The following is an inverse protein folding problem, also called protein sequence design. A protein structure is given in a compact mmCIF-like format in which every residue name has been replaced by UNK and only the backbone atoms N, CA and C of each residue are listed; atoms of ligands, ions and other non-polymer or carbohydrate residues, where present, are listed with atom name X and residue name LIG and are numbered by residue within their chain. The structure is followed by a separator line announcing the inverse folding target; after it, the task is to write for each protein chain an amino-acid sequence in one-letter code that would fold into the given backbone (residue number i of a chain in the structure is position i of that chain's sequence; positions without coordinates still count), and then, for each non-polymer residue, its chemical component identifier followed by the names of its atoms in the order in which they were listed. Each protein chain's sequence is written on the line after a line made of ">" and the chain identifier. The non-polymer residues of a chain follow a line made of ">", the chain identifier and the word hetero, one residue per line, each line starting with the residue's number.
data_IF_965941578077
#
_entry.id   IF_965941578077
#
_cell.length_a   1.000
_cell.length_b   1.000
_cell.length_c   1.000
_cell.angle_alpha   90.00
_cell.angle_beta   90.00
_cell.angle_gamma   90.00
#
_symmetry.space_group_name_H-M   'P 1'
#
loop_
_entity.id
_entity.type
_entity.pdbx_description
1 polymer ?
#
# COMPACT_ATOMS: atom_id res chain seq x y z
N UNK A 1 -2.98 -8.40 8.23
CA UNK A 1 -3.00 -8.42 6.67
C UNK A 1 -1.10 -8.38 6.12
N UNK A 2 -0.58 -7.29 6.55
CA UNK A 2 1.13 -7.67 5.67
C UNK A 2 2.34 -8.21 6.22
N UNK A 3 2.18 -9.31 7.38
CA UNK A 3 3.21 -10.40 7.55
C UNK A 3 2.68 -11.49 7.39
N UNK A 4 1.57 -11.70 5.93
CA UNK A 4 1.82 -13.56 5.86
C UNK A 4 2.91 -13.86 5.07
N UNK A 5 3.48 -12.83 3.98
CA UNK A 5 4.36 -13.04 3.34
C UNK A 5 5.74 -12.32 3.60
N UNK A 6 5.63 -11.62 4.92
CA UNK A 6 6.95 -11.22 4.94
C UNK A 6 8.65 -11.85 4.84
N UNK A 7 8.39 -13.26 4.90
CA UNK A 7 9.45 -14.00 4.74
C UNK A 7 9.64 -14.53 3.17
N UNK A 8 8.71 -14.47 2.01
CA UNK A 8 8.72 -14.42 0.98
C UNK A 8 9.28 -13.59 0.12
N UNK A 9 9.96 -13.95 -1.24
CA UNK A 9 10.15 -13.26 -2.16
C UNK A 9 9.42 -12.50 -2.78
N UNK A 10 9.41 -11.26 -3.97
CA UNK A 10 7.79 -11.38 -4.36
C UNK A 10 7.67 -12.35 -5.56
N UNK A 11 8.93 -12.64 -5.88
CA UNK A 11 8.87 -13.85 -6.65
C UNK A 11 8.32 -15.02 -6.07
N UNK A 12 8.56 -15.99 -4.83
CA UNK A 12 8.02 -17.00 -4.46
C UNK A 12 6.36 -16.80 -3.89
N UNK A 13 5.98 -15.25 -3.57
CA UNK A 13 4.74 -14.80 -4.00
C UNK A 13 3.65 -15.28 -4.63
N UNK A 14 4.67 -14.98 -6.04
CA UNK A 14 3.70 -15.11 -7.39
C UNK A 14 3.66 -16.87 -7.43
N UNK A 15 4.84 -17.72 -7.32
CA UNK A 15 4.32 -18.35 -7.63
C UNK A 15 3.92 -19.42 -6.70
N UNK A 16 3.50 -19.36 -5.05
CA UNK A 16 2.50 -19.84 -4.29
C UNK A 16 0.78 -19.06 -4.52
N UNK A 17 0.94 -18.07 -5.36
CA UNK A 17 -0.42 -17.59 -5.74
C UNK A 17 -0.73 -18.75 -6.72
N UNK A 18 0.23 -19.28 -7.33
CA UNK A 18 -0.52 -19.60 -8.69
C UNK A 18 -0.56 -18.34 -10.04
N UNK A 19 -0.39 -17.00 -9.91
CA UNK A 19 -0.72 -16.31 -10.85
C UNK A 19 0.41 -16.25 -12.18
N UNK A 20 -0.21 -16.97 -12.83
CA UNK A 20 0.25 -17.53 -14.11
C UNK A 20 -0.69 -16.46 -15.75
N UNK A 21 0.07 -16.32 -16.46
CA UNK A 21 -0.80 -15.68 -17.71
C UNK A 21 -1.50 -16.87 -18.65
N UNK A 22 -2.60 -16.52 -18.95
CA UNK A 22 -3.31 -18.21 -19.32
C UNK A 22 -2.52 -18.43 -20.75
N UNK A 23 -2.38 -19.64 -20.44
CA UNK A 23 -1.90 -20.88 -21.35
C UNK A 23 -0.35 -20.82 -21.58
N UNK A 24 0.12 -20.54 -20.62
CA UNK A 24 1.83 -20.69 -20.28
C UNK A 24 2.44 -21.62 -19.03
N UNK A 25 3.57 -21.83 -19.20
CA UNK A 25 4.12 -23.42 -18.94
C UNK A 25 4.27 -22.85 -16.76
N UNK A 26 4.48 -23.96 -15.87
CA UNK A 26 4.16 -24.00 -15.02
C UNK A 26 5.62 -23.48 -14.11
N UNK A 27 6.50 -22.31 -14.94
CA UNK A 27 7.25 -21.83 -14.12
C UNK A 27 7.46 -20.54 -14.48
N UNK A 28 7.58 -19.41 -13.27
CA UNK A 28 7.66 -17.72 -13.97
C UNK A 28 9.00 -17.82 -13.32
N UNK A 29 9.82 -17.10 -14.56
CA UNK A 29 10.98 -17.10 -14.18
C UNK A 29 11.29 -15.16 -13.13
N UNK A 30 12.43 -14.98 -12.16
CA UNK A 30 12.16 -14.60 -11.07
C UNK A 30 12.40 -13.03 -12.17
N UNK A 31 12.98 -12.79 -13.34
CA UNK A 31 13.20 -11.97 -14.13
C UNK A 31 11.48 -11.12 -14.63
N UNK A 32 10.70 -12.04 -14.68
CA UNK A 32 9.55 -11.74 -15.39
C UNK A 32 8.86 -11.06 -14.64
N UNK A 33 8.58 -11.77 -13.61
CA UNK A 33 8.16 -10.72 -11.83
C UNK A 33 8.87 -9.39 -11.80
N UNK A 34 10.30 -9.18 -11.99
CA UNK A 34 10.56 -8.20 -11.68
C UNK A 34 10.50 -7.07 -13.06
N UNK A 35 10.64 -7.53 -14.35
CA UNK A 35 9.94 -6.64 -15.69
C UNK A 35 9.01 -6.45 -15.63
N UNK A 36 7.71 -7.36 -15.07
CA UNK A 36 6.34 -6.98 -15.07
C UNK A 36 6.12 -5.52 -13.98
N UNK A 37 6.38 -5.82 -12.96
CA UNK A 37 6.23 -5.06 -12.05
C UNK A 37 6.84 -3.37 -12.65
N UNK A 38 8.36 -3.34 -13.23
CA UNK A 38 8.79 -2.41 -14.04
C UNK A 38 8.13 -1.46 -15.03
N UNK A 39 7.54 -2.20 -15.85
CA UNK A 39 6.60 -1.95 -16.69
C UNK A 39 5.58 -1.20 -17.08
N UNK A 40 4.03 -1.79 -15.37
CA UNK A 40 3.46 -1.76 -14.88
C UNK A 40 3.38 -0.53 -13.94
N UNK A 41 4.31 -0.32 -13.59
CA UNK A 41 4.47 1.24 -12.38
C UNK A 41 3.40 1.00 -11.35
N UNK A 42 3.53 2.22 -10.69
CA UNK A 42 3.06 2.57 -9.94
C UNK A 42 1.26 2.68 -9.91
N UNK A 43 0.90 3.39 -11.70
CA UNK A 43 -0.27 3.67 -11.49
C UNK A 43 -1.37 2.27 -11.95
N UNK A 44 -0.35 1.38 -12.39
CA UNK A 44 -1.34 -0.15 -12.05
C UNK A 44 -1.67 -0.55 -10.64
N UNK A 45 -0.72 -0.52 -10.14
CA UNK A 45 -1.46 -0.96 -8.66
C UNK A 45 -2.14 0.18 -8.31
N UNK A 46 -2.32 1.80 -8.08
CA UNK A 46 -3.45 2.25 -8.09
C UNK A 46 -5.03 2.11 -8.61
N UNK A 47 -4.60 1.57 -9.52
CA UNK A 47 -5.52 0.86 -10.31
C UNK A 47 -6.53 -0.18 -10.04
N UNK A 48 -5.32 -1.23 -10.01
CA UNK A 48 -6.07 -2.50 -8.85
C UNK A 48 -6.82 -2.52 -7.68
N UNK A 49 -5.87 -1.34 -7.15
CA UNK A 49 -6.47 -1.02 -5.88
C UNK A 49 -7.83 -0.89 -5.80
N UNK A 50 -8.09 0.92 -6.68
CA UNK A 50 -9.52 1.01 -6.54
C UNK A 50 -10.29 0.15 -7.17
N UNK A 51 -9.79 -0.68 -8.36
CA UNK A 51 -10.84 -1.02 -8.62
C UNK A 51 -11.69 -2.61 -7.69
N UNK A 52 -10.76 -2.85 -6.90
CA UNK A 52 -10.35 -3.96 -5.93
C UNK A 52 -11.60 -3.57 -4.75
N UNK A 53 -11.14 -2.52 -3.95
CA UNK A 53 -11.44 -1.94 -2.90
C UNK A 53 -12.96 -1.73 -3.27
N UNK A 54 -13.25 -1.14 -4.32
CA UNK A 54 -14.93 -0.41 -4.73
C UNK A 54 -15.45 -1.92 -4.84
N UNK A 55 -14.89 -3.05 -5.66
CA UNK A 55 -15.92 -4.04 -5.76
C UNK A 55 -16.05 -5.01 -4.43
N UNK A 56 -15.08 -5.20 -3.66
CA UNK A 56 -15.03 -6.01 -2.57
C UNK A 56 -16.06 -4.88 -1.03
N UNK A 57 -15.78 -3.59 -1.06
CA UNK A 57 -16.79 -2.59 -0.53
C UNK A 57 -18.02 -3.00 -0.46
N UNK A 58 -18.83 -2.86 -2.02
CA UNK A 58 -19.88 -3.18 -2.28
C UNK A 58 -20.22 -4.36 -1.91
N UNK A 59 -19.45 -5.53 -2.34
CA UNK A 59 -19.68 -6.88 -2.21
C UNK A 59 -20.15 -7.63 -0.51
N UNK A 60 -19.40 -6.70 0.33
CA UNK A 60 -18.90 -7.09 1.44
C UNK A 60 -20.12 -7.17 2.53
N UNK A 61 -21.18 -6.22 1.81
CA UNK A 61 -22.98 -5.95 2.55
C UNK A 61 -22.54 -5.40 4.17
N UNK A 62 -21.47 -4.91 4.30
CA UNK A 62 -20.86 -4.42 6.04
C UNK A 62 -22.29 -4.16 6.87
N UNK A 63 -22.30 -4.50 8.01
CA UNK A 63 -23.37 -4.45 9.18
C UNK A 63 -22.75 -3.39 9.38
N UNK A 64 -24.14 -2.46 9.47
CA UNK A 64 -24.55 -1.31 10.20
C UNK A 64 -24.66 -1.78 11.46
N UNK A 65 -24.37 -0.15 11.87
CA UNK A 65 -24.40 0.19 13.43
C UNK A 65 -25.31 1.56 13.34
N UNK A 66 -26.34 1.29 14.08
CA UNK A 66 -27.33 2.07 14.12
C UNK A 66 -28.10 2.86 12.65
N UNK A 67 -27.61 1.93 11.82
CA UNK A 67 -27.91 2.36 10.33
C UNK A 67 -26.33 3.14 9.81
N UNK A 68 -25.51 3.08 10.10
CA UNK A 68 -24.61 3.89 9.67
C UNK A 68 -23.20 2.75 9.25
N UNK A 69 -22.12 2.86 8.43
CA UNK A 69 -20.71 2.30 8.45
C UNK A 69 -19.95 2.80 9.20
N UNK A 70 -19.51 1.87 9.95
CA UNK A 70 -18.07 2.29 10.84
C UNK A 70 -16.83 2.47 10.14
N UNK A 71 -16.34 3.57 9.62
CA UNK A 71 -14.92 3.32 8.82
C UNK A 71 -13.90 4.22 10.51
N UNK A 72 -12.82 3.49 10.12
CA UNK A 72 -11.78 4.09 10.74
C UNK A 72 -10.64 4.07 9.81
N UNK A 73 -9.81 5.92 10.66
CA UNK A 73 -8.85 6.14 9.68
C UNK A 73 -7.11 5.94 10.85
N UNK A 74 -6.27 5.31 9.76
CA UNK A 74 -4.74 5.35 10.82
C UNK A 74 -3.70 5.56 9.98
N UNK A 75 -2.89 6.34 10.38
CA UNK A 75 -1.70 6.37 9.90
C UNK A 75 -0.57 5.54 10.25
N UNK A 76 0.51 5.54 8.94
CA UNK A 76 1.03 4.22 8.88
C UNK A 76 2.63 5.28 8.38
N UNK A 77 4.04 5.02 8.98
CA UNK A 77 5.30 5.81 8.19
C UNK A 77 5.53 4.61 7.42
N UNK A 78 6.71 4.92 6.74
CA UNK A 78 7.38 4.07 5.87
C UNK A 78 8.94 4.29 5.86
N UNK A 79 9.54 3.74 6.05
CA UNK A 79 11.06 4.25 5.45
C UNK A 79 10.98 4.14 4.04
N UNK A 80 11.55 4.98 3.41
CA UNK A 80 11.74 4.72 1.72
C UNK A 80 13.82 4.90 1.82
N UNK A 81 14.26 4.09 0.34
CA UNK A 81 15.57 4.01 -0.14
C UNK A 81 16.10 5.20 0.27
N UNK A 82 16.93 5.39 0.48
CA UNK A 82 17.94 6.59 0.68
C UNK A 82 18.24 6.90 -0.34
N UNK A 83 17.75 7.99 -1.25
CA UNK A 83 18.14 8.16 -2.37
C UNK A 83 18.30 9.86 -2.69
N UNK A 84 18.72 11.08 -2.90
CA UNK A 84 18.44 12.61 -2.80
C UNK A 84 17.31 12.72 -3.31
N UNK A 85 16.96 11.89 -4.22
CA UNK A 85 15.44 12.23 -5.10
C UNK A 85 14.53 12.08 -3.66
N UNK A 86 14.40 10.97 -3.04
CA UNK A 86 13.44 10.65 -1.96
C UNK A 86 13.53 11.78 -1.14
N UNK A 87 14.95 11.67 -0.84
CA UNK A 87 15.27 13.03 0.86
C UNK A 87 14.64 13.95 0.39
N UNK A 88 14.56 14.20 -1.01
CA UNK A 88 14.03 15.83 -1.33
C UNK A 88 12.91 15.84 -0.82
N UNK A 89 12.29 15.34 -1.40
CA UNK A 89 10.57 14.86 -1.77
C UNK A 89 10.13 14.06 -0.64
N UNK A 90 10.48 13.25 0.08
CA UNK A 90 9.63 12.99 1.34
C UNK A 90 9.92 13.92 2.69
N UNK A 91 11.35 13.95 2.59
CA UNK A 91 12.23 14.32 4.31
C UNK A 91 12.19 13.06 5.00
N UNK A 92 12.25 13.50 6.81
CA UNK A 92 12.46 12.01 7.18
C UNK A 92 12.48 13.27 8.82
N UNK A 93 12.20 11.74 9.85
CA UNK A 93 12.31 12.65 11.07
C UNK A 93 13.73 13.60 11.59
N UNK A 94 13.93 14.54 12.14
CA UNK A 94 15.01 15.10 12.63
C UNK A 94 15.34 15.64 13.71
N UNK A 95 16.72 15.20 14.61
CA UNK A 95 16.49 15.31 15.55
C UNK A 95 18.10 16.63 16.01
N UNK A 96 18.42 16.73 17.51
CA UNK A 96 19.32 17.63 17.95
C UNK A 96 20.74 17.36 16.89
N UNK A 97 20.73 15.95 16.75
CA UNK A 97 21.75 15.77 16.23
C UNK A 97 22.32 15.52 14.68
N UNK A 98 21.02 15.95 13.95
CA UNK A 98 20.73 16.14 12.42
C UNK A 98 19.47 15.56 11.87
N UNK A 99 19.83 15.03 10.99
CA UNK A 99 18.72 14.27 9.84
C UNK A 99 18.81 12.19 10.34
N UNK A 100 17.41 12.03 10.19
CA UNK A 100 17.55 10.81 10.79
C UNK A 100 18.02 9.37 9.27
N UNK A 101 18.15 8.55 9.66
CA UNK A 101 18.93 7.46 8.82
C UNK A 101 17.89 7.14 7.60
N UNK A 102 17.07 7.35 7.26
CA UNK A 102 15.91 7.26 5.60
C UNK A 102 15.03 8.38 6.16
N UNK A 103 14.90 8.83 4.38
CA UNK A 103 13.63 9.16 3.69
C UNK A 103 12.34 8.30 4.56
N UNK A 104 11.51 9.16 4.79
CA UNK A 104 10.01 8.63 5.74
C UNK A 104 8.73 9.21 4.47
N UNK A 105 8.28 8.21 4.63
CA UNK A 105 6.52 8.52 3.34
C UNK A 105 5.50 8.22 4.32
N UNK A 106 4.98 9.25 4.84
CA UNK A 106 3.54 8.95 5.60
C UNK A 106 2.31 8.33 4.58
N UNK A 107 1.59 7.74 4.95
CA UNK A 107 0.41 7.37 4.80
C UNK A 107 -0.46 7.12 5.48
N UNK A 108 -1.67 7.64 5.41
CA UNK A 108 -3.05 7.16 5.94
C UNK A 108 -4.05 6.47 5.17
N UNK A 109 -4.89 6.01 5.94
CA UNK A 109 -5.52 4.50 5.41
C UNK A 109 -6.89 5.07 6.22
N UNK A 110 -7.79 4.53 5.23
CA UNK A 110 -9.55 4.55 5.17
C UNK A 110 -9.76 3.21 5.16
N UNK A 111 -10.29 2.28 6.13
CA UNK A 111 -10.75 1.20 6.75
C UNK A 111 -12.19 0.69 6.99
N UNK A 112 -13.17 0.01 6.92
CA UNK A 112 -14.39 -0.49 6.82
C UNK A 112 -13.66 -1.41 8.09
N UNK A 113 -14.62 -1.07 9.32
CA UNK A 113 -13.92 -1.49 10.83
C UNK A 113 -14.40 -3.03 10.78
N UNK A 114 -15.45 -3.66 10.26
CA UNK A 114 -16.26 -4.60 10.57
C UNK A 114 -15.65 -5.81 9.71
N UNK A 115 -15.13 -5.35 8.50
CA UNK A 115 -14.48 -6.24 7.27
C UNK A 115 -13.04 -6.07 6.82
N UNK A 116 -12.66 -5.04 8.07
CA UNK A 116 -11.22 -4.86 7.38
C UNK A 116 -10.75 -4.46 6.47
N UNK A 117 -11.11 -4.00 5.44
CA UNK A 117 -11.29 -3.68 4.14
C UNK A 117 -10.58 -2.58 4.08
N UNK A 118 -9.51 -2.25 3.48
CA UNK A 118 -9.02 -0.87 2.94
C UNK A 118 -9.84 -0.31 2.28
N UNK A 119 -10.49 0.93 2.01
CA UNK A 119 -11.16 1.45 0.91
C UNK A 119 -10.57 2.84 0.32
N UNK A 120 -10.08 3.86 1.02
CA UNK A 120 -8.98 4.64 0.57
C UNK A 120 -7.60 4.54 1.03
N UNK A 121 -6.77 5.66 0.71
CA UNK A 121 -5.07 5.69 1.16
C UNK A 121 -4.93 7.11 0.44
N UNK A 122 -3.95 7.56 0.81
CA UNK A 122 -3.04 8.66 0.98
C UNK A 122 -1.99 8.58 1.36
N UNK A 123 -1.28 9.30 0.44
CA UNK A 123 0.47 9.09 0.66
C UNK A 123 0.82 10.69 0.85
N UNK A 124 2.19 11.29 1.41
CA UNK A 124 2.29 12.03 1.29
C UNK A 124 3.93 12.25 2.38
N UNK A 125 4.55 13.22 2.41
CA UNK A 125 5.78 13.52 2.94
C UNK A 125 5.88 13.18 4.28
N UNK A 126 6.78 13.09 5.42
CA UNK A 126 6.54 12.52 6.37
C UNK A 126 6.12 13.86 7.61
N UNK A 127 6.78 15.82 7.26
CA UNK A 127 6.12 16.69 7.77
C UNK A 127 4.98 17.00 7.71
N UNK A 128 3.94 16.18 6.68
CA UNK A 128 2.82 16.21 6.38
C UNK A 128 1.74 15.70 8.05
N UNK A 129 1.13 16.63 8.02
CA UNK A 129 -0.24 15.93 9.57
C UNK A 129 -0.91 14.89 8.82
N UNK A 130 -1.22 13.85 9.82
CA UNK A 130 -2.05 12.48 9.65
C UNK A 130 -3.57 13.33 9.50
N UNK A 131 -3.78 14.17 10.22
CA UNK A 131 -5.34 15.10 9.98
C UNK A 131 -5.41 15.86 8.67
N UNK A 132 -4.41 16.26 7.93
CA UNK A 132 -4.09 16.94 6.53
C UNK A 132 -4.31 15.64 5.24
N UNK A 133 -3.40 14.49 5.63
CA UNK A 133 -4.03 13.35 5.01
C UNK A 133 -5.90 12.76 4.50
N UNK A 134 -6.02 12.96 6.22
CA UNK A 134 -7.28 11.91 6.39
C UNK A 134 -8.43 13.01 5.37
N UNK A 135 -8.29 14.04 5.09
CA UNK A 135 -9.44 15.29 4.36
C UNK A 135 -9.34 14.70 3.01
N UNK A 136 -8.25 14.30 2.97
CA UNK A 136 -8.32 14.13 1.36
C UNK A 136 -8.39 12.28 1.06
N UNK A 137 -8.86 11.41 2.05
CA UNK A 137 -9.46 10.01 2.03
C UNK A 137 -10.87 10.16 1.61
#
# INVERSE_FOLDING_TARGET
>A
GMALFRRMSAWDVVNHMDIMLPGKRLLVAPSAVVQGRQRLGSDAVREVFTLTQQRWHEEAKHPQWLGLTLLGVDGVVWNAPDTAQNRAHYGGATNQHGDGSFPQVRMVCQMELTSHLLISSTFESYHSSEMKLAEKL
#
